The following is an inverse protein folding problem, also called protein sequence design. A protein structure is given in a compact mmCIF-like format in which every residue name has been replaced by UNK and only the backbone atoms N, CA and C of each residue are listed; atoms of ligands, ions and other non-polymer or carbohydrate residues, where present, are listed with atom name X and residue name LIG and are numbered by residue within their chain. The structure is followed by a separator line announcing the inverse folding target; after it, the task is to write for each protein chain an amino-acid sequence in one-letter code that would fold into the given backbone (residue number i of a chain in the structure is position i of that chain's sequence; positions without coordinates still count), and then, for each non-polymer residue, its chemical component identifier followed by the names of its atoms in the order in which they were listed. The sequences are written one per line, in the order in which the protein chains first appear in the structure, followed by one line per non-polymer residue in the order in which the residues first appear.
data_IF_005595326223
#
_entry.id   IF_005595326223
#
_cell.length_a   1.000
_cell.length_b   1.000
_cell.length_c   1.000
_cell.angle_alpha   90.00
_cell.angle_beta   90.00
_cell.angle_gamma   90.00
#
_symmetry.space_group_name_H-M   'P 1'
#
loop_
_entity.id
_entity.type
_entity.pdbx_description
1 polymer ?
#
# COMPACT_ATOMS: atom_id res chain seq x y z
N UNK A 1 -20.26 -5.61 -10.96
CA UNK A 1 -19.53 -4.52 -11.56
C UNK A 1 -18.16 -4.62 -10.53
N UNK A 2 -16.95 -4.69 -10.74
CA UNK A 2 -16.06 -4.89 -9.76
C UNK A 2 -15.84 -3.48 -8.73
N UNK A 3 -16.32 -3.92 -7.34
CA UNK A 3 -15.89 -3.45 -6.11
C UNK A 3 -14.71 -2.53 -6.04
N UNK A 4 -15.40 -1.09 -5.79
CA UNK A 4 -14.32 -0.08 -5.48
C UNK A 4 -13.33 -0.29 -4.40
N UNK A 5 -12.49 -0.25 -4.57
CA UNK A 5 -11.27 -0.49 -2.84
C UNK A 5 -10.31 0.80 -2.90
N UNK A 6 -10.63 1.06 -1.64
CA UNK A 6 -9.57 2.14 -1.01
C UNK A 6 -8.77 1.05 0.17
N UNK A 7 -7.42 1.33 -0.18
CA UNK A 7 -6.38 1.13 0.50
C UNK A 7 -5.82 2.17 0.96
N UNK A 8 -5.24 2.02 2.60
CA UNK A 8 -4.42 2.90 3.28
C UNK A 8 -3.55 2.15 3.76
N UNK A 9 -2.39 2.44 3.63
CA UNK A 9 -1.03 1.99 3.87
C UNK A 9 0.43 2.65 4.42
N UNK A 10 -0.15 3.99 4.45
CA UNK A 10 1.14 5.05 5.45
C UNK A 10 0.35 5.03 6.39
N UNK A 11 0.64 4.53 7.72
CA UNK A 11 0.16 3.85 9.00
C UNK A 11 -0.70 2.37 8.80
N UNK A 12 -1.45 2.55 9.94
CA UNK A 12 -2.31 1.15 10.02
C UNK A 12 -3.19 0.74 8.88
N UNK A 13 -2.47 -0.54 8.42
CA UNK A 13 -3.10 -1.08 7.09
C UNK A 13 -4.92 -0.60 7.30
N UNK A 14 -5.80 -0.16 6.23
CA UNK A 14 -7.17 0.29 6.33
C UNK A 14 -7.49 -0.31 4.96
N UNK A 15 -8.45 -0.69 4.98
CA UNK A 15 -9.53 -1.22 3.52
C UNK A 15 -10.60 -0.74 3.33
N UNK A 16 -11.21 -0.69 2.39
CA UNK A 16 -12.77 0.28 2.38
C UNK A 16 -13.05 -0.42 0.86
N UNK A 17 -14.40 -1.26 1.06
CA UNK A 17 -14.81 -2.21 -0.25
C UNK A 17 -16.08 -1.48 -0.33
N UNK A 18 -16.31 -0.69 -1.55
CA UNK A 18 -17.62 -0.23 -1.82
C UNK A 18 -18.20 0.97 -0.53
N UNK A 19 -17.12 1.43 -0.01
CA UNK A 19 -17.28 2.62 0.85
C UNK A 19 -17.99 1.80 2.70
N UNK A 20 -17.52 0.71 2.34
CA UNK A 20 -17.54 -0.34 3.36
C UNK A 20 -16.38 -0.44 4.22
N UNK A 21 -15.85 -0.37 5.76
CA UNK A 21 -14.79 -0.96 5.93
C UNK A 21 -14.79 -2.44 6.05
N UNK A 22 -13.52 -3.09 5.87
CA UNK A 22 -13.01 -4.21 5.90
C UNK A 22 -12.57 -4.46 7.17
N UNK A 23 -13.36 -5.50 7.88
CA UNK A 23 -13.14 -5.39 9.74
C UNK A 23 -12.10 -6.72 9.53
N UNK A 24 -11.61 -6.76 10.70
CA UNK A 24 -10.64 -8.10 11.12
C UNK A 24 -11.83 -9.47 10.89
N UNK A 25 -12.42 -9.38 10.81
CA UNK A 25 -13.76 -10.82 10.12
C UNK A 25 -14.00 -11.13 9.35
N UNK A 26 -13.53 -10.04 8.23
CA UNK A 26 -13.73 -10.58 7.29
C UNK A 26 -12.45 -11.33 6.25
N UNK A 27 -11.13 -10.73 6.98
CA UNK A 27 -9.96 -11.85 6.20
C UNK A 27 -9.94 -12.61 6.55
N UNK A 28 -10.63 -13.60 7.20
CA UNK A 28 -10.83 -15.09 7.67
C UNK A 28 -9.43 -15.74 7.79
N UNK A 29 -8.37 -15.15 8.06
CA UNK A 29 -7.16 -15.42 8.55
C UNK A 29 -6.12 -14.18 8.11
N UNK A 30 -5.24 -14.40 9.27
CA UNK A 30 -4.05 -13.12 9.47
C UNK A 30 -3.12 -13.81 8.11
N UNK A 31 -3.28 -14.80 7.92
CA UNK A 31 -1.84 -14.79 6.91
C UNK A 31 -2.62 -14.06 5.40
N UNK A 32 -4.05 -13.89 5.07
CA UNK A 32 -4.32 -13.43 3.93
C UNK A 32 -4.08 -11.48 4.22
N UNK A 33 -4.66 -11.33 5.12
CA UNK A 33 -4.28 -9.83 5.20
C UNK A 33 -2.72 -9.26 5.09
N UNK A 34 -1.67 -9.78 6.00
CA UNK A 34 -0.15 -10.11 5.46
C UNK A 34 0.37 -10.27 4.08
N UNK A 35 -0.64 -11.28 3.06
CA UNK A 35 -0.11 -11.20 1.90
C UNK A 35 -0.87 -10.16 1.18
N UNK A 36 -1.57 -9.58 1.79
CA UNK A 36 -2.13 -8.06 1.16
C UNK A 36 -0.86 -7.17 0.72
N UNK A 37 -0.13 -6.80 2.30
CA UNK A 37 0.52 -6.36 2.93
C UNK A 37 2.08 -6.75 1.50
N UNK A 38 2.16 -8.12 1.99
CA UNK A 38 3.51 -7.76 0.70
C UNK A 38 3.62 -8.00 -0.57
N UNK A 39 2.31 -8.09 -0.77
CA UNK A 39 1.62 -7.80 -2.74
C UNK A 39 1.79 -6.92 -2.87
N UNK A 40 1.29 -5.51 -1.85
CA UNK A 40 1.39 -3.98 -2.35
C UNK A 40 3.02 -3.46 -2.32
N UNK A 41 3.60 -4.08 -0.96
CA UNK A 41 5.27 -3.63 -1.15
C UNK A 41 5.78 -3.80 -2.45
N UNK A 42 5.54 -5.24 -3.11
CA UNK A 42 6.19 -5.56 -3.71
C UNK A 42 5.77 -5.11 -5.11
N UNK A 43 4.59 -4.72 -5.65
CA UNK A 43 3.53 -3.75 -6.53
C UNK A 43 4.41 -3.11 -7.59
N UNK A 44 4.16 -3.38 -9.04
CA UNK A 44 3.40 -4.17 -9.42
C UNK A 44 4.24 -5.29 -10.05
N UNK A 45 5.01 -5.97 -9.37
CA UNK A 45 5.92 -7.10 -9.59
C UNK A 45 5.26 -8.13 -8.78
N UNK A 46 4.93 -9.67 -9.67
CA UNK A 46 4.88 -10.61 -8.81
C UNK A 46 6.07 -11.09 -7.87
N UNK A 47 5.17 -11.62 -6.62
CA UNK A 47 6.30 -12.05 -6.01
C UNK A 47 5.87 -13.58 -5.78
N UNK A 48 6.99 -14.39 -5.63
CA UNK A 48 7.26 -15.88 -6.19
C UNK A 48 6.96 -16.30 -4.82
N UNK A 49 6.22 -17.97 -5.50
CA UNK A 49 5.50 -18.44 -4.38
C UNK A 49 6.30 -19.11 -3.59
N UNK A 50 7.44 -19.67 -3.34
CA UNK A 50 8.64 -19.75 -2.76
C UNK A 50 8.81 -18.83 -1.78
N UNK A 51 8.89 -17.52 -2.38
CA UNK A 51 9.24 -16.28 -0.84
C UNK A 51 8.16 -16.03 -0.19
N UNK A 52 6.76 -16.20 -1.31
CA UNK A 52 5.62 -16.15 -0.11
C UNK A 52 5.52 -16.94 1.14
N UNK A 53 6.21 -17.91 0.52
CA UNK A 53 6.16 -19.29 1.71
C UNK A 53 6.97 -19.20 2.71
N UNK A 54 8.01 -18.84 2.28
CA UNK A 54 9.32 -18.67 3.09
C UNK A 54 8.94 -16.97 4.38
N UNK A 55 8.64 -16.22 3.42
CA UNK A 55 8.08 -15.22 4.84
C UNK A 55 6.99 -15.52 5.81
N UNK A 56 5.60 -15.98 5.34
CA UNK A 56 4.39 -16.16 5.99
C UNK A 56 4.50 -17.58 7.03
N UNK A 57 4.94 -18.60 6.40
CA UNK A 57 5.16 -19.92 6.90
C UNK A 57 6.53 -21.09 6.88
N UNK A 58 7.63 -20.14 7.54
CA UNK A 58 8.67 -20.15 7.32
C UNK A 58 9.51 -22.07 8.05
N UNK A 59 8.87 -22.05 9.06
CA UNK A 59 8.88 -23.91 9.60
C UNK A 59 7.79 -24.42 9.29
N UNK A 60 7.15 -24.34 7.88
CA UNK A 60 6.14 -25.37 7.56
C UNK A 60 6.76 -26.15 6.37
N UNK A 61 6.43 -27.78 6.04
CA UNK A 61 6.95 -28.75 5.09
C UNK A 61 6.55 -27.49 2.95
N UNK A 62 6.84 -28.16 2.42
CA UNK A 62 6.97 -27.39 1.34
C UNK A 62 5.45 -27.84 0.71
N UNK A 63 4.92 -28.83 1.04
CA UNK A 63 3.73 -29.69 0.11
C UNK A 63 2.84 -28.60 1.04
N UNK A 64 2.57 -28.84 2.30
CA UNK A 64 1.61 -27.73 3.33
C UNK A 64 1.81 -26.74 3.05
N UNK A 65 2.71 -26.25 3.15
CA UNK A 65 3.17 -24.39 2.48
C UNK A 65 2.19 -24.27 1.71
N UNK A 66 2.58 -24.86 0.42
CA UNK A 66 1.52 -24.53 -0.87
C UNK A 66 0.29 -24.45 -1.37
N UNK A 67 -0.11 -25.27 0.03
CA UNK A 67 -2.14 -25.97 0.20
C UNK A 67 -2.63 -24.83 0.76
N UNK A 68 -1.67 -24.33 1.92
CA UNK A 68 -2.02 -22.77 2.63
C UNK A 68 -1.97 -21.47 1.61
N UNK A 69 -0.85 -21.61 1.26
CA UNK A 69 -0.93 -20.04 0.31
C UNK A 69 -1.97 -20.27 -0.51
N UNK A 70 -2.20 -21.25 -0.86
CA UNK A 70 -3.61 -21.43 -2.11
C UNK A 70 -4.86 -20.91 -1.43
N UNK A 71 -4.60 -21.54 0.09
CA UNK A 71 -5.97 -21.36 0.85
C UNK A 71 -6.06 -19.73 1.21
N UNK A 72 -4.56 -18.86 1.52
CA UNK A 72 -4.74 -17.73 2.04
C UNK A 72 -5.00 -16.69 1.26
N UNK A 73 -4.52 -16.78 -0.36
CA UNK A 73 -4.93 -16.11 -1.43
C UNK A 73 -6.14 -16.44 -2.30
N UNK A 74 -6.96 -17.77 -1.70
CA UNK A 74 -8.54 -17.38 -2.00
C UNK A 74 -9.25 -16.42 -1.08
N UNK A 75 -8.99 -16.30 0.34
CA UNK A 75 -9.65 -15.74 1.51
C UNK A 75 -9.20 -14.25 0.65
N UNK A 76 -8.07 -13.71 1.02
CA UNK A 76 -7.58 -12.54 -0.10
C UNK A 76 -8.40 -12.23 -1.19
N UNK A 77 -8.60 -12.99 -2.02
CA UNK A 77 -9.26 -12.61 -3.18
C UNK A 77 -10.63 -12.62 -3.41
N UNK A 78 -11.63 -13.33 -1.89
CA UNK A 78 -12.40 -12.81 -1.17
C UNK A 78 -13.03 -11.29 -0.21
N UNK A 79 -12.05 -11.31 0.18
CA UNK A 79 -11.79 -10.19 0.79
C UNK A 79 -12.17 -9.12 -0.09
N UNK A 80 -11.19 -8.91 -1.11
CA UNK A 80 -11.27 -8.04 -1.88
C UNK A 80 -12.47 -8.47 -2.95
N UNK A 81 -13.14 -9.31 -3.74
CA UNK A 81 -14.02 -9.19 -4.49
C UNK A 81 -14.79 -10.59 -4.41
N UNK A 82 -15.81 -10.28 -2.98
CA UNK A 82 -16.45 -11.38 -2.32
C UNK A 82 -17.55 -11.90 -3.16
N UNK A 83 -18.16 -11.28 -4.32
CA UNK A 83 -18.80 -11.29 -5.44
C UNK A 83 -18.56 -12.44 -6.52
N UNK A 84 -17.15 -12.35 -6.23
CA UNK A 84 -16.33 -12.83 -7.88
C UNK A 84 -16.45 -14.72 -7.40
N UNK A 85 -16.94 -15.32 -8.91
CA UNK A 85 -17.41 -16.72 -8.91
C UNK A 85 -16.55 -17.34 -8.73
N UNK A 86 -16.83 -18.34 -7.70
CA UNK A 86 -15.97 -19.29 -7.83
C UNK A 86 -14.79 -19.86 -8.90
N UNK A 87 -13.09 -20.16 -8.55
CA UNK A 87 -12.46 -19.99 -9.32
C UNK A 87 -12.41 -18.99 -10.69
N UNK A 88 -13.24 -18.18 -10.32
CA UNK A 88 -12.92 -16.76 -11.85
C UNK A 88 -11.51 -16.13 -11.05
N UNK A 89 -10.47 -15.83 -12.38
CA UNK A 89 -9.72 -14.98 -12.28
C UNK A 89 -10.10 -13.84 -11.33
N UNK A 90 -8.99 -13.33 -10.44
CA UNK A 90 -9.21 -12.30 -9.38
C UNK A 90 -8.97 -10.52 -10.54
N UNK A 91 -9.11 -9.68 -10.56
CA UNK A 91 -9.11 -8.38 -10.55
C UNK A 91 -7.91 -7.28 -10.09
N UNK A 92 -7.93 -7.89 -8.68
CA UNK A 92 -6.37 -7.02 -7.80
C UNK A 92 -5.45 -8.18 -7.65
N UNK A 93 -5.61 -9.02 -7.14
CA UNK A 93 -4.53 -10.37 -6.74
C UNK A 93 -5.03 -11.52 -7.77
N UNK A 94 -3.43 -11.15 -8.76
CA UNK A 94 -3.33 -11.68 -10.48
C UNK A 94 -2.10 -12.83 -10.19
N UNK A 95 -3.06 -13.99 -10.80
CA UNK A 95 -1.72 -15.19 -11.03
C UNK A 95 -0.87 -15.01 -11.83
N UNK A 96 0.95 -14.65 -11.52
CA UNK A 96 1.47 -14.34 -12.97
C UNK A 96 2.48 -14.73 -12.17
N UNK A 97 3.57 -15.38 -13.39
CA UNK A 97 4.41 -16.32 -12.82
C UNK A 97 5.80 -15.53 -12.27
N UNK A 98 6.46 -15.74 -11.46
CA UNK A 98 6.53 -16.98 -10.99
C UNK A 98 6.10 -17.26 -9.31
N UNK A 99 4.61 -16.21 -9.47
CA UNK A 99 3.71 -16.24 -8.16
C UNK A 99 2.63 -15.22 -8.19
N UNK A 100 2.18 -14.31 -7.45
CA UNK A 100 1.16 -13.71 -7.72
C UNK A 100 1.89 -12.25 -7.19
N UNK A 101 0.73 -11.07 -8.12
CA UNK A 101 0.86 -9.73 -8.02
C UNK A 101 -0.47 -8.79 -7.40
N UNK A 102 -0.19 -8.17 -6.82
CA UNK A 102 -1.40 -6.87 -6.58
C UNK A 102 -1.16 -5.68 -8.18
N UNK A 103 -2.72 -5.81 -8.20
CA UNK A 103 -3.07 -5.41 -9.92
C UNK A 103 -3.28 -3.93 -9.61
N UNK A 104 -2.70 -3.34 -10.17
CA UNK A 104 -3.15 -1.45 -9.70
C UNK A 104 -4.31 -1.64 -10.65
N UNK A 105 -5.28 -1.17 -10.74
CA UNK A 105 -6.65 -0.93 -11.35
C UNK A 105 -7.67 0.22 -10.97
N UNK A 106 -8.15 0.70 -12.38
CA UNK A 106 -8.63 2.30 -11.93
C UNK A 106 -10.00 2.27 -11.25
N UNK A 107 -10.47 1.02 -10.69
CA UNK A 107 -11.34 0.72 -9.71
C UNK A 107 -10.68 0.31 -7.70
N UNK A 108 -9.01 0.62 -8.01
CA UNK A 108 -8.48 0.80 -6.60
C UNK A 108 -7.52 2.05 -6.41
N UNK A 109 -7.95 2.75 -5.02
CA UNK A 109 -7.33 4.03 -5.04
C UNK A 109 -6.42 3.69 -3.80
N UNK A 110 -4.88 4.01 -4.28
CA UNK A 110 -4.22 3.51 -2.88
C UNK A 110 -3.63 4.69 -2.40
N UNK A 111 -3.39 4.64 -1.04
CA UNK A 111 -2.91 6.10 -0.46
C UNK A 111 -1.24 6.57 -0.77
N UNK A 112 -0.04 5.43 -0.97
CA UNK A 112 0.65 5.21 -1.27
C UNK A 112 1.22 5.41 -2.54
N UNK A 113 0.51 4.86 -3.90
CA UNK A 113 0.20 5.43 -4.73
C UNK A 113 0.39 7.29 -5.51
N UNK A 114 -1.09 7.75 -4.63
CA UNK A 114 -1.10 8.77 -4.43
C UNK A 114 -0.43 9.89 -3.96
N UNK A 115 0.54 9.01 -2.75
CA UNK A 115 1.41 9.88 -2.20
C UNK A 115 2.54 9.89 -2.80
N UNK A 116 2.78 9.22 -3.70
CA UNK A 116 4.02 8.92 -4.57
C UNK A 116 3.86 9.85 -6.24
N UNK A 117 2.43 10.00 -6.57
CA UNK A 117 2.22 10.34 -7.70
C UNK A 117 2.09 12.32 -7.35
N UNK A 118 1.50 12.49 -5.67
CA UNK A 118 1.39 13.86 -5.54
C UNK A 118 2.90 14.55 -5.87
N UNK A 119 3.96 13.64 -4.86
CA UNK A 119 5.32 14.09 -4.88
C UNK A 119 6.08 14.57 -6.57
N UNK A 120 5.58 13.64 -7.53
CA UNK A 120 6.00 13.48 -9.19
C UNK A 120 5.35 14.65 -9.58
N UNK A 121 4.22 15.46 -9.04
CA UNK A 121 3.68 16.56 -9.31
C UNK A 121 4.14 17.70 -8.76
N UNK A 122 4.51 17.60 -8.11
CA UNK A 122 5.31 18.87 -6.70
C UNK A 122 6.81 18.92 -8.15
N UNK A 123 7.36 18.01 -8.15
CA UNK A 123 8.42 18.47 -9.32
C UNK A 123 8.07 18.64 -10.36
N UNK A 124 7.41 18.25 -11.05
CA UNK A 124 6.89 18.75 -12.56
C UNK A 124 6.52 20.25 -12.57
N UNK A 125 5.77 20.75 -11.44
CA UNK A 125 5.35 21.93 -11.42
C UNK A 125 5.89 23.33 -11.86
N UNK A 126 5.09 23.78 -12.78
CA UNK A 126 5.80 24.97 -13.54
C UNK A 126 5.76 25.89 -12.28
N UNK A 127 5.01 26.33 -11.46
CA UNK A 127 5.59 27.30 -10.60
C UNK A 127 5.38 27.06 -8.84
N UNK A 128 5.77 27.31 -7.94
CA UNK A 128 5.74 27.66 -6.41
C UNK A 128 4.52 27.42 -6.26
N UNK A 129 3.26 27.93 -6.16
CA UNK A 129 1.32 27.54 -5.82
C UNK A 129 1.14 26.37 -6.14
N UNK A 130 1.54 25.74 -7.66
CA UNK A 130 1.23 24.29 -7.70
C UNK A 130 2.16 23.28 -6.85
N UNK A 131 3.22 23.84 -6.88
CA UNK A 131 4.37 23.00 -6.27
C UNK A 131 4.03 22.68 -4.77
N UNK A 132 3.81 23.76 -4.29
CA UNK A 132 3.25 23.59 -2.71
C UNK A 132 1.91 22.83 -2.07
N UNK A 133 0.80 22.69 -3.56
CA UNK A 133 -0.31 22.45 -3.15
C UNK A 133 -0.62 20.94 -3.47
N UNK A 134 0.74 20.49 -4.33
CA UNK A 134 1.03 19.00 -4.25
C UNK A 134 1.27 18.19 -3.15
N UNK A 135 3.12 19.05 -2.94
CA UNK A 135 3.55 18.86 -1.78
C UNK A 135 2.66 18.77 -0.34
N UNK A 136 1.83 19.83 0.00
CA UNK A 136 0.69 19.92 0.82
C UNK A 136 -0.51 18.37 1.00
N UNK A 137 -0.81 17.81 -0.05
CA UNK A 137 -1.21 16.87 -0.45
C UNK A 137 -0.83 15.67 0.00
N UNK A 138 0.51 15.46 -0.60
CA UNK A 138 1.51 14.36 -0.31
C UNK A 138 1.60 14.15 0.78
N UNK A 139 2.19 15.01 2.14
CA UNK A 139 2.24 15.59 3.51
C UNK A 139 1.24 14.56 3.91
N UNK A 140 0.02 15.61 4.05
CA UNK A 140 -1.39 15.34 4.59
C UNK A 140 -1.93 13.13 4.38
N UNK A 141 -1.24 13.08 2.84
CA UNK A 141 -1.63 11.55 2.98
C UNK A 141 -0.88 10.44 3.88
N UNK A 142 0.54 11.71 3.76
CA UNK A 142 1.31 10.52 5.01
C UNK A 142 1.05 10.76 6.11
N UNK A 143 0.27 9.92 6.83
CA UNK A 143 -0.21 9.95 8.36
C UNK A 143 0.73 9.42 9.28
N UNK A 144 1.25 8.69 9.02
CA UNK A 144 2.34 7.91 9.98
C UNK A 144 3.43 6.68 9.12
N UNK A 145 3.98 5.95 9.37
CA UNK A 145 4.79 5.19 8.97
C UNK A 145 4.03 3.84 8.41
N UNK A 146 4.62 3.68 7.02
CA UNK A 146 4.23 2.62 6.42
C UNK A 146 3.67 1.05 6.99
N UNK A 147 2.66 1.02 6.59
CA UNK A 147 2.15 -0.23 7.94
C UNK A 147 3.07 -0.34 8.79
N UNK A 148 2.76 0.53 9.67
CA UNK A 148 3.28 0.55 11.46
C UNK A 148 3.41 -0.47 12.29
N UNK A 149 1.70 -1.25 12.33
CA UNK A 149 1.62 -2.65 13.30
C UNK A 149 2.53 -3.33 12.91
N UNK A 150 3.41 -3.34 11.75
CA UNK A 150 4.42 -4.35 11.24
C UNK A 150 5.87 -4.08 11.83
N UNK A 151 6.12 -3.46 12.74
CA UNK A 151 7.83 -3.08 13.15
C UNK A 151 8.79 -4.16 12.84
N UNK A 152 8.57 -5.28 12.90
CA UNK A 152 9.62 -6.36 13.05
C UNK A 152 9.70 -7.18 11.88
N UNK A 153 8.55 -6.84 10.73
CA UNK A 153 8.63 -7.66 9.84
C UNK A 153 9.68 -6.78 8.60
N UNK A 154 10.53 -7.77 7.93
CA UNK A 154 11.73 -7.76 7.32
C UNK A 154 11.59 -7.04 5.55
N UNK A 155 10.61 -8.04 5.27
CA UNK A 155 9.64 -7.67 4.06
C UNK A 155 9.16 -6.10 3.88
N UNK A 156 9.32 -5.04 4.70
CA UNK A 156 8.56 -4.07 4.18
C UNK A 156 9.85 -2.94 4.63
N UNK A 157 10.72 -3.27 5.58
CA UNK A 157 11.55 -2.47 6.36
C UNK A 157 12.15 -1.23 5.15
N UNK A 158 12.48 -2.08 4.06
CA UNK A 158 13.37 -1.08 2.38
C UNK A 158 12.28 0.00 1.72
N UNK A 159 10.95 -0.09 2.15
CA UNK A 159 9.64 0.02 1.59
C UNK A 159 9.62 1.47 2.41
N UNK A 160 9.51 1.16 3.69
CA UNK A 160 9.56 2.18 4.55
C UNK A 160 10.26 3.15 4.65
N UNK A 161 11.34 2.84 4.95
CA UNK A 161 12.79 3.50 5.00
C UNK A 161 12.41 4.49 3.72
N UNK A 162 12.67 4.29 2.44
CA UNK A 162 12.54 5.18 1.05
C UNK A 162 11.42 6.02 1.44
N UNK A 163 10.06 5.81 1.29
CA UNK A 163 8.84 6.37 1.93
C UNK A 163 8.75 7.47 2.93
N UNK A 164 9.30 7.43 4.09
CA UNK A 164 10.01 8.16 5.03
C UNK A 164 11.25 8.99 4.56
N UNK A 165 12.29 8.38 4.16
CA UNK A 165 12.77 9.73 2.92
C UNK A 165 11.96 10.74 2.43
N UNK A 166 11.24 9.63 1.32
CA UNK A 166 10.59 11.03 0.10
C UNK A 166 9.77 12.02 0.93
N UNK A 167 9.15 11.63 2.19
CA UNK A 167 8.33 11.96 3.31
C UNK A 167 8.89 13.23 3.41
N UNK A 168 9.75 13.27 4.40
CA UNK A 168 11.09 13.65 5.08
C UNK A 168 11.59 15.36 3.60
N UNK A 169 11.97 14.70 2.53
CA UNK A 169 12.33 15.51 2.06
C UNK A 169 11.45 16.35 1.24
N UNK A 170 10.29 15.89 0.96
CA UNK A 170 8.68 16.70 1.21
C UNK A 170 8.32 17.96 2.11
N UNK A 171 8.14 17.57 3.35
CA UNK A 171 8.56 18.32 4.07
C UNK A 171 9.20 19.57 4.02
N UNK A 172 10.27 19.17 4.08
CA UNK A 172 11.58 19.93 3.99
C UNK A 172 11.62 21.03 2.58
N UNK A 173 11.03 20.44 1.61
CA UNK A 173 10.98 21.53 0.57
C UNK A 173 9.79 22.64 0.87
N UNK A 174 8.06 22.04 1.45
CA UNK A 174 7.65 22.46 2.02
C UNK A 174 8.12 23.85 2.68
N UNK A 175 8.85 23.58 3.45
CA UNK A 175 9.11 24.31 4.76
C UNK A 175 9.67 25.94 3.51
N UNK A 176 10.68 25.26 2.64
CA UNK A 176 11.48 26.03 2.27
C UNK A 176 10.87 27.61 0.85
N UNK A 177 9.50 26.62 0.90
CA UNK A 177 8.76 27.48 -0.23
C UNK A 177 7.94 28.52 0.38
N UNK A 178 7.49 27.86 2.13
CA UNK A 178 6.93 29.09 3.01
C UNK A 178 7.71 30.14 3.42
N UNK A 179 8.91 29.67 3.64
CA UNK A 179 10.23 30.39 4.12
C UNK A 179 9.96 31.66 2.96
N UNK A 180 9.90 31.07 1.65
CA UNK A 180 10.62 32.31 0.75
C UNK A 180 9.09 33.00 0.58
N UNK A 181 7.95 32.62 1.09
CA UNK A 181 7.19 33.70 1.11
C UNK A 181 6.80 34.78 2.05
N UNK A 182 7.64 34.62 2.99
CA UNK A 182 8.04 35.70 4.21
C UNK A 182 7.17 35.05 4.96
N UNK A 183 6.29 33.88 5.39
CA UNK A 183 5.28 33.30 6.36
C UNK A 183 6.61 32.66 7.37
N UNK A 184 6.70 33.42 8.21
CA UNK A 184 7.67 32.80 9.34
C UNK A 184 7.05 32.34 10.66
N UNK A 185 5.48 32.70 10.41
CA UNK A 185 4.69 31.87 11.31
C UNK A 185 4.20 30.34 11.38
N UNK A 186 4.25 30.07 10.80
CA UNK A 186 3.76 28.35 10.08
C UNK A 186 4.77 27.77 10.22
N UNK A 187 6.63 28.14 9.99
CA UNK A 187 7.47 27.30 9.88
C UNK A 187 7.56 26.73 11.51
N UNK A 188 7.00 27.05 12.53
CA UNK A 188 6.97 26.29 13.92
C UNK A 188 5.69 25.08 14.48
N UNK A 189 5.04 24.62 13.57
CA UNK A 189 4.15 24.01 13.76
C UNK A 189 3.98 22.97 12.84
N UNK A 190 4.72 22.53 11.83
CA UNK A 190 4.21 21.10 11.38
C UNK A 190 5.35 20.11 11.57
#
# INVERSE_FOLDING_TARGET
MLPKIEIRTLGTLRVVRDGHAVTEGDWHTRQARQLLKILITERPRPVATDQLIEILWPNSTPSAAATTLRSAINALRNVLEPDRPNRAPSNYIITQSPGYAFALHPDIWLDVEEFEHQLDQAHRAADDASRRRHLDTAVTLYADDYFISDPYADWVQNERERLRERYFNALMELSELQVAQGNYADAITA
#
